data_IF_750855902370
#
_entry.id   IF_750855902370
#
_cell.length_a   1.000
_cell.length_b   1.000
_cell.length_c   1.000
_cell.angle_alpha   90.00
_cell.angle_beta   90.00
_cell.angle_gamma   90.00
#
_symmetry.space_group_name_H-M   'P 1'
#
loop_
_entity.id
_entity.type
_entity.pdbx_description
1 polymer ?
#
# COMPACT_ATOMS: atom_id res chain seq x y z
N UNK A 1 -13.92 8.57 -19.42
CA UNK A 1 -14.92 8.49 -18.63
C UNK A 1 -14.75 9.56 -17.61
N UNK A 2 -13.58 10.12 -17.15
CA UNK A 2 -13.72 10.55 -15.46
C UNK A 2 -13.46 12.09 -16.46
N UNK A 3 -13.46 12.50 -17.61
CA UNK A 3 -13.01 13.87 -18.41
C UNK A 3 -14.62 14.09 -18.65
N UNK A 4 -15.21 13.28 -19.18
CA UNK A 4 -16.41 13.41 -19.58
C UNK A 4 -17.56 13.97 -18.45
N UNK A 5 -17.33 13.27 -17.31
CA UNK A 5 -17.84 13.13 -15.81
C UNK A 5 -17.29 14.49 -15.13
N UNK A 6 -16.01 14.73 -15.51
CA UNK A 6 -16.04 16.26 -14.69
C UNK A 6 -16.67 17.46 -15.71
N UNK A 7 -16.68 17.16 -17.03
CA UNK A 7 -16.86 18.41 -18.31
C UNK A 7 -18.63 18.35 -17.99
N UNK A 8 -18.98 17.12 -17.99
CA UNK A 8 -20.79 17.30 -17.76
C UNK A 8 -20.82 18.26 -15.72
N UNK A 9 -20.41 17.79 -14.94
CA UNK A 9 -20.26 18.41 -13.80
C UNK A 9 -20.36 19.54 -13.57
N UNK A 10 -19.12 20.50 -14.48
CA UNK A 10 -19.03 21.46 -14.41
C UNK A 10 -19.97 22.57 -15.22
N UNK A 11 -20.38 21.86 -16.49
CA UNK A 11 -21.72 22.40 -17.11
C UNK A 11 -22.62 22.54 -16.40
N UNK A 12 -23.07 21.45 -15.37
CA UNK A 12 -24.11 21.69 -14.85
C UNK A 12 -24.01 22.81 -13.30
N UNK A 13 -22.40 22.67 -13.15
CA UNK A 13 -22.76 23.75 -11.73
C UNK A 13 -22.20 25.30 -12.43
N UNK A 14 -22.12 25.69 -13.79
CA UNK A 14 -22.17 26.81 -13.92
C UNK A 14 -20.61 27.27 -14.21
N UNK A 15 -19.99 26.45 -14.06
CA UNK A 15 -18.33 26.57 -14.44
C UNK A 15 -18.05 26.87 -15.47
N UNK A 16 -16.72 27.74 -15.59
CA UNK A 16 -16.16 27.48 -16.96
C UNK A 16 -15.32 26.42 -17.29
N UNK A 17 -15.58 26.17 -18.79
CA UNK A 17 -15.02 25.05 -19.57
C UNK A 17 -13.84 25.38 -19.86
N UNK A 18 -12.81 24.17 -18.87
CA UNK A 18 -11.71 24.11 -19.14
C UNK A 18 -10.69 22.98 -20.01
N UNK A 19 -10.49 23.29 -20.88
CA UNK A 19 -9.42 22.12 -21.57
C UNK A 19 -8.78 20.74 -20.64
N UNK A 20 -9.22 19.33 -20.64
CA UNK A 20 -8.86 18.63 -19.85
C UNK A 20 -7.23 18.45 -19.60
N UNK A 21 -5.88 18.37 -19.16
CA UNK A 21 -4.93 17.92 -18.84
C UNK A 21 -4.11 16.59 -18.45
N UNK A 22 -5.31 15.90 -18.10
CA UNK A 22 -4.91 14.71 -17.00
C UNK A 22 -4.19 13.93 -17.94
N UNK A 23 -4.88 13.73 -19.27
CA UNK A 23 -3.92 12.51 -20.26
C UNK A 23 -2.62 12.76 -20.76
N UNK A 24 -1.76 14.13 -20.20
CA UNK A 24 -0.43 14.38 -19.84
C UNK A 24 0.21 14.49 -18.45
N UNK A 25 -0.99 14.07 -17.55
CA UNK A 25 -0.61 14.53 -15.98
C UNK A 25 0.10 12.94 -15.54
N UNK A 26 1.07 13.33 -15.35
CA UNK A 26 2.13 12.34 -14.55
C UNK A 26 0.98 12.18 -12.91
N UNK A 27 0.33 11.01 -12.93
CA UNK A 27 0.33 10.23 -11.71
C UNK A 27 1.38 10.48 -10.24
N UNK A 28 0.76 10.46 -8.97
CA UNK A 28 1.89 10.22 -7.82
C UNK A 28 2.55 9.38 -8.46
N UNK A 29 3.58 8.76 -7.87
CA UNK A 29 4.75 8.00 -7.56
C UNK A 29 5.45 8.27 -9.60
N UNK A 30 5.01 8.61 -10.51
CA UNK A 30 5.79 8.94 -11.82
C UNK A 30 7.05 9.41 -11.47
N UNK A 31 8.51 8.13 -12.07
CA UNK A 31 9.15 8.52 -12.30
C UNK A 31 10.12 8.01 -13.10
N UNK A 32 10.76 8.46 -14.14
CA UNK A 32 11.51 8.13 -15.66
C UNK A 32 11.81 6.84 -15.39
N UNK A 33 13.28 6.45 -14.70
CA UNK A 33 13.73 5.59 -14.30
C UNK A 33 13.45 5.04 -12.73
N UNK A 34 12.38 3.93 -12.79
CA UNK A 34 12.05 3.45 -11.18
C UNK A 34 13.18 2.82 -11.02
N UNK A 35 13.73 1.94 -12.05
CA UNK A 35 14.38 0.56 -11.85
C UNK A 35 15.57 0.72 -11.21
N UNK A 36 16.18 2.15 -11.13
CA UNK A 36 17.40 2.53 -10.47
C UNK A 36 17.01 1.83 -8.70
N UNK A 37 15.62 1.87 -8.31
CA UNK A 37 14.73 2.27 -6.74
C UNK A 37 15.56 0.60 -6.84
N UNK A 38 15.73 -0.77 -7.75
CA UNK A 38 15.14 -2.11 -7.25
C UNK A 38 14.40 -2.37 -6.85
N UNK A 39 14.17 -3.41 -5.59
CA UNK A 39 12.54 -3.36 -4.82
C UNK A 39 11.99 -2.51 -5.01
N UNK A 40 11.93 -1.58 -5.13
CA UNK A 40 11.25 0.01 -4.41
C UNK A 40 11.03 0.71 -5.83
N UNK A 41 11.37 -0.04 -6.95
CA UNK A 41 10.71 0.22 -8.22
C UNK A 41 9.92 1.06 -8.16
N UNK A 42 8.51 0.60 -7.64
CA UNK A 42 7.40 -0.09 -7.67
C UNK A 42 6.57 1.30 -6.69
N UNK A 43 7.48 1.79 -6.06
CA UNK A 43 7.26 3.14 -5.47
C UNK A 43 7.80 4.76 -6.57
N UNK A 44 8.11 4.44 -7.65
CA UNK A 44 8.71 5.64 -7.95
C UNK A 44 9.39 6.26 -7.66
N UNK A 45 8.82 7.71 -7.91
CA UNK A 45 9.36 8.66 -7.15
C UNK A 45 9.56 9.01 -5.34
N UNK A 46 8.61 7.96 -4.93
CA UNK A 46 8.51 8.09 -3.42
C UNK A 46 9.47 6.91 -3.14
N UNK A 47 10.38 6.25 -3.64
CA UNK A 47 11.66 5.56 -3.17
C UNK A 47 12.37 5.78 -2.44
N UNK A 48 13.49 7.19 -2.80
CA UNK A 48 14.08 7.62 -2.02
C UNK A 48 13.64 7.84 -0.46
N UNK A 49 12.25 8.84 -0.03
CA UNK A 49 11.37 9.10 1.02
C UNK A 49 11.35 7.59 1.73
N UNK A 50 11.22 6.34 1.30
CA UNK A 50 11.35 5.27 1.90
C UNK A 50 12.33 4.81 2.42
N UNK A 51 12.97 4.63 1.69
CA UNK A 51 15.16 4.22 1.97
C UNK A 51 14.87 5.35 2.89
N UNK A 52 14.66 6.11 3.20
CA UNK A 52 14.89 7.69 4.56
C UNK A 52 14.31 6.45 5.52
N UNK A 53 13.23 6.39 5.49
CA UNK A 53 12.45 5.53 6.85
C UNK A 53 12.80 4.45 6.68
N UNK A 54 13.22 3.70 5.94
CA UNK A 54 14.05 2.27 6.09
C UNK A 54 15.46 2.27 7.05
N UNK A 55 16.14 3.65 6.44
CA UNK A 55 17.38 3.85 7.35
C UNK A 55 17.45 4.55 9.19
N UNK A 56 15.79 4.78 8.78
CA UNK A 56 15.85 5.15 10.41
C UNK A 56 15.50 4.32 11.56
N UNK A 57 15.27 3.04 10.99
CA UNK A 57 14.93 1.93 12.10
C UNK A 57 15.12 0.63 11.27
N UNK A 58 16.42 -0.01 11.82
CA UNK A 58 16.73 -1.62 11.42
C UNK A 58 15.80 -2.90 11.75
N UNK A 59 14.54 -2.60 12.37
CA UNK A 59 13.39 -3.39 12.22
C UNK A 59 12.63 -2.86 10.84
N UNK A 60 12.60 -1.45 10.30
CA UNK A 60 12.19 -1.81 9.19
C UNK A 60 12.68 -2.09 7.57
N UNK A 61 13.73 -2.65 7.80
CA UNK A 61 14.56 -3.22 6.73
C UNK A 61 14.26 -4.95 6.75
N UNK A 62 13.66 -5.46 7.91
CA UNK A 62 13.69 -6.87 8.00
C UNK A 62 12.54 -6.73 6.98
N UNK A 63 12.29 -8.36 6.37
CA UNK A 63 11.20 -8.35 5.37
C UNK A 63 10.18 -9.14 6.57
N UNK A 64 8.69 -8.86 5.98
CA UNK A 64 7.49 -9.17 6.66
C UNK A 64 7.57 -10.84 6.91
N UNK A 65 7.74 -11.45 5.75
CA UNK A 65 7.71 -12.91 5.95
C UNK A 65 9.09 -13.14 5.11
N UNK A 66 9.98 -14.38 5.26
CA UNK A 66 11.05 -14.81 3.96
C UNK A 66 10.64 -15.24 2.89
N UNK A 67 9.52 -15.74 2.65
CA UNK A 67 9.11 -15.73 1.79
C UNK A 67 8.37 -14.77 0.78
N UNK A 68 8.08 -13.59 1.14
CA UNK A 68 7.56 -12.22 0.46
C UNK A 68 8.35 -11.60 0.09
N UNK A 69 8.25 -10.13 -0.36
CA UNK A 69 9.07 -9.60 -1.17
C UNK A 69 9.40 -8.19 -0.24
N UNK A 70 8.32 -8.00 0.52
CA UNK A 70 7.67 -6.84 1.16
C UNK A 70 8.71 -6.40 2.96
N UNK A 71 8.86 -5.55 2.93
CA UNK A 71 9.87 -4.91 4.25
C UNK A 71 8.76 -4.31 5.02
N UNK A 72 9.11 -4.38 6.40
CA UNK A 72 8.45 -4.10 7.36
C UNK A 72 8.30 -2.36 7.42
N UNK A 73 9.24 -2.17 6.98
CA UNK A 73 8.77 -0.06 6.40
C UNK A 73 8.12 0.20 5.25
N UNK A 74 7.57 -0.45 4.84
CA UNK A 74 6.47 -0.53 3.66
C UNK A 74 5.51 -0.69 4.14
N UNK A 75 5.34 -1.18 5.35
CA UNK A 75 3.99 -1.28 6.14
C UNK A 75 3.64 0.19 7.03
N UNK A 76 5.09 0.86 7.27
CA UNK A 76 4.92 2.35 7.76
C UNK A 76 4.52 2.98 6.73
N UNK A 77 4.98 2.85 5.54
CA UNK A 77 4.49 3.67 4.30
C UNK A 77 3.60 3.68 3.86
N UNK A 78 2.82 2.86 3.62
CA UNK A 78 1.38 2.24 3.40
C UNK A 78 0.03 3.07 4.57
N UNK A 79 1.10 2.94 6.26
CA UNK A 79 -0.40 3.49 6.97
C UNK A 79 -0.28 5.39 6.98
N UNK A 80 1.62 5.93 6.66
CA UNK A 80 1.62 7.15 6.83
C UNK A 80 0.73 7.94 5.76
N UNK A 81 1.16 7.16 4.34
CA UNK A 81 1.29 8.23 3.29
C UNK A 81 0.04 7.46 2.04
N UNK A 82 0.10 6.15 1.94
CA UNK A 82 -1.01 5.61 1.62
C UNK A 82 -2.56 5.09 2.09
N UNK A 83 -3.14 5.81 3.17
CA UNK A 83 -4.21 5.42 3.46
C UNK A 83 -3.79 4.02 3.67
N UNK A 84 -3.28 3.17 4.45
CA UNK A 84 -3.72 1.64 4.62
C UNK A 84 -4.18 1.58 6.08
N UNK A 85 -5.33 1.42 6.30
CA UNK A 85 -6.25 1.48 7.73
C UNK A 85 -6.41 -0.46 8.20
N UNK A 86 -6.50 -1.22 7.30
CA UNK A 86 -6.46 -2.55 7.41
C UNK A 86 -5.13 -3.01 6.75
N UNK A 87 -4.91 -4.97 7.53
CA UNK A 87 -3.73 -6.02 7.28
C UNK A 87 -4.48 -5.74 5.51
N UNK A 88 -5.48 -5.97 4.82
CA UNK A 88 -5.93 -6.05 3.96
C UNK A 88 -5.29 -5.37 2.71
N UNK A 89 -5.53 -3.91 2.76
CA UNK A 89 -4.76 -3.09 1.89
C UNK A 89 -3.55 -2.92 2.03
N UNK A 90 -3.18 -3.72 2.94
CA UNK A 90 -1.28 -3.48 2.67
C UNK A 90 -0.71 -4.79 1.94
N UNK A 91 -1.22 -6.15 2.56
CA UNK A 91 -1.06 -7.81 2.16
C UNK A 91 -2.03 -7.66 0.61
N UNK A 92 -2.72 -7.21 0.46
CA UNK A 92 -3.59 -7.41 -1.11
C UNK A 92 -3.43 -6.42 -1.67
N UNK A 93 -3.63 -5.15 -1.54
CA UNK A 93 -3.53 -3.66 -2.35
C UNK A 93 -2.38 -3.28 -2.83
N UNK A 94 -1.14 -2.66 -1.76
CA UNK A 94 -0.28 -2.06 -1.90
C UNK A 94 0.76 -3.21 -2.60
N UNK A 95 1.29 -4.78 -1.76
CA UNK A 95 2.27 -5.81 -1.85
C UNK A 95 1.87 -6.58 -2.90
N UNK A 96 0.32 -6.29 -2.48
CA UNK A 96 -0.29 -8.15 -3.32
C UNK A 96 0.41 -9.73 -2.73
N UNK A 97 0.95 -9.32 -1.50
CA UNK A 97 1.46 -10.74 -0.91
C UNK A 97 0.60 -11.50 -1.10
N UNK A 98 -0.82 -11.49 -0.46
CA UNK A 98 -1.79 -12.25 -0.58
C UNK A 98 -2.33 -13.25 -1.73
N UNK A 99 -1.73 -12.75 -3.05
CA UNK A 99 -2.16 -13.17 -3.99
C UNK A 99 -0.93 -13.83 -4.86
N UNK A 100 0.86 -13.36 -4.13
CA UNK A 100 1.66 -14.05 -4.37
C UNK A 100 1.63 -15.18 -3.84
N UNK A 101 1.51 -15.53 -2.47
CA UNK A 101 1.54 -16.47 -1.57
C UNK A 101 0.68 -16.48 -0.52
N UNK A 102 -0.38 -16.63 -0.43
CA UNK A 102 -1.60 -16.48 0.33
C UNK A 102 -1.26 -17.22 1.87
N UNK A 103 -0.56 -18.34 2.26
CA UNK A 103 0.13 -18.90 3.41
C UNK A 103 1.21 -18.16 3.81
N UNK A 104 2.10 -17.63 3.36
CA UNK A 104 3.13 -16.80 3.65
C UNK A 104 2.95 -15.41 4.56
N UNK A 105 1.48 -14.83 3.25
CA UNK A 105 0.56 -14.14 3.69
C UNK A 105 -0.19 -13.69 5.42
N UNK A 106 -0.93 -14.62 4.93
CA UNK A 106 -1.50 -15.06 6.58
C UNK A 106 -0.21 -15.37 7.49
N UNK A 107 0.91 -15.90 7.76
CA UNK A 107 1.68 -16.33 8.46
C UNK A 107 2.46 -14.51 8.73
N UNK A 108 2.38 -13.83 7.83
CA UNK A 108 2.90 -11.93 7.83
C UNK A 108 2.16 -11.44 8.51
N UNK A 109 0.49 -11.81 9.03
CA UNK A 109 -0.49 -10.63 9.01
C UNK A 109 0.05 -10.45 10.51
N UNK A 110 0.32 -11.20 11.64
CA UNK A 110 0.50 -10.78 13.39
C UNK A 110 1.72 -9.75 13.20
N UNK A 111 2.57 -9.91 12.33
CA UNK A 111 3.57 -8.64 11.62
C UNK A 111 3.30 -7.89 11.79
N UNK A 112 2.64 -7.61 10.23
CA UNK A 112 1.91 -6.34 9.81
C UNK A 112 1.15 -5.81 10.88
N UNK A 113 0.20 -6.10 11.43
CA UNK A 113 -0.99 -5.75 12.37
C UNK A 113 0.19 -4.79 13.48
N UNK A 114 1.13 -5.72 14.36
CA UNK A 114 1.78 -5.04 14.76
C UNK A 114 2.62 -3.57 14.26
N UNK A 115 2.71 -3.52 13.61
CA UNK A 115 3.42 -2.43 12.91
C UNK A 115 2.27 -0.98 12.70
N UNK A 116 1.22 -1.87 12.22
CA UNK A 116 -0.23 -0.77 11.73
C UNK A 116 -0.48 -0.04 12.78
N UNK A 117 -0.48 -1.08 13.61
CA UNK A 117 -0.92 -0.41 15.31
C UNK A 117 -0.10 0.39 15.58
N UNK A 118 0.80 0.18 16.05
CA UNK A 118 2.17 1.25 16.24
C UNK A 118 1.72 2.61 15.55
N UNK A 119 1.70 2.38 14.29
CA UNK A 119 1.44 3.62 13.59
C UNK A 119 -0.12 4.13 13.72
N UNK A 120 -0.85 3.27 14.10
CA UNK A 120 -1.90 3.91 14.21
C UNK A 120 -2.80 4.50 15.45
N UNK A 121 -2.03 3.90 16.80
CA UNK A 121 -2.24 4.26 18.16
C UNK A 121 -3.13 3.27 18.87
N UNK A 122 -3.36 1.81 18.19
CA UNK A 122 -4.44 0.94 18.28
C UNK A 122 -3.96 -0.62 19.21
N UNK A 123 -4.14 -0.96 19.89
CA UNK A 123 -4.10 -1.74 21.05
C UNK A 123 -3.67 -3.29 20.45
N UNK A 124 -3.63 -4.50 21.15
CA UNK A 124 -3.68 -5.68 20.71
C UNK A 124 -4.84 -6.42 20.96
N UNK A 125 -6.16 -6.27 21.34
CA UNK A 125 -7.29 -6.72 20.43
C UNK A 125 -7.25 -6.15 19.37
N UNK A 126 -7.38 -4.74 18.88
CA UNK A 126 -7.48 -4.47 17.55
C UNK A 126 -6.25 -5.13 16.76
N UNK A 127 -5.31 -5.79 16.97
CA UNK A 127 -4.33 -6.37 16.52
C UNK A 127 -4.49 -7.88 15.67
N UNK A 128 -5.30 -8.59 16.91
CA UNK A 128 -5.58 -9.67 17.13
C UNK A 128 -7.06 -9.65 15.78
N UNK A 129 -8.05 -8.48 16.12
CA UNK A 129 -9.30 -8.67 15.34
C UNK A 129 -9.08 -8.56 13.60
N UNK A 130 -8.08 -7.75 13.57
CA UNK A 130 -7.53 -7.39 12.40
C UNK A 130 -6.90 -8.94 11.62
N UNK A 131 -6.50 -9.75 12.25
CA UNK A 131 -5.47 -10.73 11.86
C UNK A 131 -7.05 -11.74 11.50
N UNK A 132 -7.50 -11.65 12.60
CA UNK A 132 -8.50 -13.15 12.39
C UNK A 132 -9.72 -12.75 11.22
N UNK A 133 -9.66 -11.18 10.92
CA UNK A 133 -10.55 -10.63 9.79
C UNK A 133 -9.65 -11.02 8.51
N UNK A 134 -8.36 -10.51 8.60
CA UNK A 134 -7.73 -10.81 7.15
C UNK A 134 -7.19 -12.43 6.57
N UNK A 135 -7.06 -13.43 7.83
CA UNK A 135 -6.98 -14.74 7.71
C UNK A 135 -8.25 -15.36 7.26
N UNK A 136 -9.61 -14.94 7.68
CA UNK A 136 -10.91 -15.27 6.55
C UNK A 136 -11.05 -15.22 5.20
N UNK A 137 -10.51 -13.45 4.82
CA UNK A 137 -10.30 -13.53 3.30
C UNK A 137 -9.22 -14.21 2.87
N UNK A 138 -8.21 -14.55 3.08
CA UNK A 138 -6.91 -15.29 2.78
C UNK A 138 -7.46 -16.74 2.24
N UNK A 139 -8.31 -17.14 3.56
CA UNK A 139 -8.75 -18.72 3.22
C UNK A 139 -9.24 -19.09 2.15
N UNK A 140 -9.84 -18.01 1.39
CA UNK A 140 -10.07 -18.25 -0.20
C UNK A 140 -9.06 -17.97 -1.62
N UNK A 141 -8.14 -17.98 -0.79
CA UNK A 141 -6.70 -17.99 -1.90
C UNK A 141 -5.80 -19.23 -1.57
N UNK A 142 -6.22 -19.91 -1.11
CA UNK A 142 -5.55 -21.27 -0.83
C UNK A 142 -5.93 -22.21 -1.56
N UNK A 143 -5.35 -22.67 -2.14
CA UNK A 143 -5.26 -23.86 -3.13
C UNK A 143 -6.25 -25.21 -2.62
N UNK A 144 -7.12 -25.33 -3.56
CA UNK A 144 -7.74 -26.68 -3.22
C UNK A 144 -6.93 -27.79 -2.91
#
# INVERSE_FOLDING_TARGET
MAEDCVGHAATLAGLEAKACVTKRLNIHGYHKSPQKFGSLAIYGSDAPAIQDLLRADTLRQKLIHPALPALCGEVVWAVRFEAARTIDDFLARRTRSLFLNARAAMEAAPKVASFMAAELGYNEQWQSEQVATFQRISRRYLPV
#
